data_IF_086893665993
#
_entry.id   IF_086893665993
#
_cell.length_a   1.000
_cell.length_b   1.000
_cell.length_c   1.000
_cell.angle_alpha   90.00
_cell.angle_beta   90.00
_cell.angle_gamma   90.00
#
_symmetry.space_group_name_H-M   'P 1'
#
loop_
_entity.id
_entity.type
_entity.pdbx_description
1 polymer ?
#
# COMPACT_ATOMS: atom_id res chain seq x y z
N UNK A 1 -7.89 -7.94 -8.09
CA UNK A 1 -8.57 -6.79 -8.34
C UNK A 1 -7.41 -6.63 -9.77
N UNK A 2 -7.38 -6.62 -10.64
CA UNK A 2 -6.82 -6.93 -11.86
C UNK A 2 -6.00 -5.39 -12.39
N UNK A 3 -6.35 -4.16 -11.58
CA UNK A 3 -5.77 -2.83 -11.66
C UNK A 3 -4.76 -2.65 -10.25
N UNK A 4 -5.20 -2.99 -9.28
CA UNK A 4 -4.56 -3.23 -7.94
C UNK A 4 -3.30 -3.61 -7.69
N UNK A 5 -2.36 -3.06 -7.50
CA UNK A 5 -0.75 -4.16 -6.67
C UNK A 5 -1.07 -3.94 -5.34
N UNK A 6 -0.65 -4.43 -4.25
CA UNK A 6 -0.57 -4.21 -3.11
C UNK A 6 1.18 -4.59 -2.95
N UNK A 7 1.54 -3.59 -1.82
CA UNK A 7 3.09 -3.99 -1.61
C UNK A 7 3.16 -3.53 -0.36
N UNK A 8 4.19 -4.10 0.81
CA UNK A 8 4.32 -3.53 2.13
C UNK A 8 5.52 -3.10 2.76
N UNK A 9 6.03 -2.48 3.21
CA UNK A 9 7.20 -1.65 3.57
C UNK A 9 6.89 -1.56 5.27
N UNK A 10 8.06 -0.68 5.64
CA UNK A 10 8.70 -0.05 6.83
C UNK A 10 8.55 -1.13 7.78
N UNK A 11 8.08 -0.71 9.14
CA UNK A 11 8.20 -1.65 10.65
C UNK A 11 7.66 -3.29 10.50
N UNK A 12 6.62 -3.65 9.05
CA UNK A 12 6.13 -4.97 8.94
C UNK A 12 7.33 -5.88 8.48
N UNK A 13 8.20 -5.06 7.81
CA UNK A 13 9.25 -6.24 7.21
C UNK A 13 10.28 -6.31 8.05
N UNK A 14 10.81 -5.61 9.45
CA UNK A 14 11.55 -6.13 10.23
C UNK A 14 11.47 -6.65 11.37
N UNK A 15 9.36 -6.86 12.10
CA UNK A 15 9.27 -7.24 13.07
C UNK A 15 8.25 -7.70 13.17
N UNK A 16 7.96 -9.24 13.86
CA UNK A 16 6.84 -9.97 14.19
C UNK A 16 5.68 -9.58 14.74
N UNK A 17 6.08 -8.09 15.13
CA UNK A 17 4.71 -7.49 16.21
C UNK A 17 4.76 -5.73 16.04
N UNK A 18 4.73 -5.73 14.33
CA UNK A 18 4.76 -4.19 14.08
C UNK A 18 3.72 -3.07 14.68
N UNK A 19 3.99 -1.88 14.57
CA UNK A 19 3.13 -0.84 15.55
C UNK A 19 2.46 -0.67 14.66
N UNK A 20 2.53 -0.52 13.26
CA UNK A 20 1.37 -0.17 12.15
C UNK A 20 1.78 -0.82 11.11
N UNK A 21 0.78 -0.88 9.91
CA UNK A 21 1.04 -1.67 8.87
C UNK A 21 1.27 -1.22 7.72
N UNK A 22 2.34 -0.54 7.49
CA UNK A 22 2.57 0.16 5.78
C UNK A 22 2.13 -0.54 4.54
N UNK A 23 1.26 0.02 3.85
CA UNK A 23 0.65 -0.33 2.71
C UNK A 23 1.09 0.24 1.43
N UNK A 24 1.30 -0.14 0.53
CA UNK A 24 1.15 0.59 -0.84
C UNK A 24 0.54 0.03 -1.68
N UNK A 25 -0.30 0.77 -2.32
CA UNK A 25 -1.41 0.54 -3.47
C UNK A 25 -0.78 1.27 -4.90
N UNK A 26 -0.43 0.34 -5.69
CA UNK A 26 -0.32 0.78 -7.28
C UNK A 26 -1.61 0.75 -7.55
N UNK A 27 -2.56 1.57 -8.50
CA UNK A 27 -3.73 1.47 -8.99
C UNK A 27 -3.41 2.30 -10.59
N UNK A 28 -4.38 1.82 -11.55
CA UNK A 28 -4.52 2.41 -12.83
C UNK A 28 -5.93 3.00 -13.02
N UNK A 29 -6.91 2.48 -11.92
CA UNK A 29 -7.97 3.36 -12.16
C UNK A 29 -8.29 3.81 -10.55
N UNK A 30 -8.74 5.11 -10.57
CA UNK A 30 -8.29 6.37 -9.07
C UNK A 30 -10.06 5.61 -8.49
N UNK A 31 -10.97 5.43 -9.41
CA UNK A 31 -12.36 4.59 -8.61
C UNK A 31 -11.68 4.11 -7.30
N UNK A 32 -11.12 2.84 -8.11
CA UNK A 32 -10.58 1.80 -7.01
C UNK A 32 -10.47 2.25 -5.35
N UNK A 33 -9.05 3.58 -5.60
CA UNK A 33 -8.64 4.00 -4.42
C UNK A 33 -9.45 4.62 -3.48
N UNK A 34 -10.56 5.38 -4.55
CA UNK A 34 -11.80 6.45 -3.73
C UNK A 34 -12.49 5.87 -2.97
N UNK A 35 -13.02 3.94 -3.56
CA UNK A 35 -13.84 3.83 -2.74
C UNK A 35 -13.26 2.66 -1.43
N UNK A 36 -12.01 2.46 -1.66
CA UNK A 36 -11.08 1.78 -0.71
C UNK A 36 -11.70 3.26 0.78
N UNK A 37 -11.13 4.25 -0.02
CA UNK A 37 -10.77 5.17 0.92
C UNK A 37 -12.66 5.92 1.57
N UNK A 38 -13.64 5.10 1.12
CA UNK A 38 -14.88 5.21 1.44
C UNK A 38 -15.05 4.04 2.48
N UNK A 39 -14.59 3.05 2.19
CA UNK A 39 -14.45 1.81 3.51
C UNK A 39 -14.18 2.13 4.78
N UNK A 40 -13.39 2.71 4.70
CA UNK A 40 -12.74 3.34 5.92
C UNK A 40 -11.94 2.19 7.00
N UNK A 41 -12.02 1.02 6.25
CA UNK A 41 -10.94 -0.33 6.78
C UNK A 41 -9.96 -0.10 7.75
N UNK A 42 -9.37 1.06 7.74
CA UNK A 42 -8.17 0.94 8.36
C UNK A 42 -8.28 1.91 9.82
N UNK A 43 -9.80 2.27 9.88
CA UNK A 43 -9.57 3.00 11.51
C UNK A 43 -10.00 1.87 12.38
N UNK A 44 -9.95 0.56 11.61
CA UNK A 44 -10.93 -0.79 12.33
C UNK A 44 -9.44 -1.73 12.21
N UNK A 45 -8.38 -1.18 12.14
CA UNK A 45 -7.34 -2.33 12.26
C UNK A 45 -6.67 -2.28 13.32
N UNK A 46 -6.15 -3.46 14.21
CA UNK A 46 -5.05 -3.53 15.06
C UNK A 46 -3.85 -4.33 14.59
N UNK A 47 -2.66 -3.76 14.29
CA UNK A 47 -2.13 -2.80 14.72
C UNK A 47 -2.63 -1.50 13.26
N UNK A 48 -2.86 -0.44 13.30
CA UNK A 48 -3.24 0.66 12.67
C UNK A 48 -2.66 0.35 11.11
N UNK A 49 -3.41 0.62 10.01
CA UNK A 49 -3.09 0.27 8.90
C UNK A 49 -3.25 1.83 8.42
N UNK A 50 -1.60 2.46 8.03
CA UNK A 50 -1.50 3.08 6.69
C UNK A 50 -1.57 2.60 5.36
N UNK A 51 -2.14 3.31 4.55
CA UNK A 51 -1.86 3.12 2.70
C UNK A 51 -1.23 4.20 2.21
N UNK A 52 -0.63 4.20 1.29
CA UNK A 52 0.16 5.62 0.12
C UNK A 52 -0.63 4.87 -0.87
N UNK A 53 -1.01 5.40 -1.92
CA UNK A 53 -1.85 5.51 -3.15
C UNK A 53 -1.13 6.24 -3.97
N UNK A 54 -0.33 5.47 -5.05
CA UNK A 54 0.30 6.23 -6.48
C UNK A 54 0.17 5.22 -7.94
N UNK A 55 -0.32 6.15 -8.84
CA UNK A 55 -0.61 5.89 -10.31
C UNK A 55 1.28 4.48 -10.40
N UNK A 56 1.24 4.16 -11.58
CA UNK A 56 2.54 3.61 -12.03
C UNK A 56 3.62 4.42 -12.27
N UNK A 57 3.29 5.69 -12.65
CA UNK A 57 3.65 6.80 -13.42
C UNK A 57 4.49 7.33 -12.40
N UNK A 58 3.86 7.64 -11.24
CA UNK A 58 4.54 8.36 -10.07
C UNK A 58 5.62 7.29 -9.09
N UNK A 59 5.00 5.61 -9.34
CA UNK A 59 6.20 4.97 -9.28
C UNK A 59 7.32 5.29 -9.61
N UNK A 60 7.60 4.96 -10.76
CA UNK A 60 8.59 5.36 -11.95
C UNK A 60 9.19 6.49 -11.43
N UNK A 61 8.72 7.37 -11.48
CA UNK A 61 9.37 9.15 -10.94
C UNK A 61 9.77 9.37 -8.89
N UNK A 62 9.02 8.43 -8.39
CA UNK A 62 10.03 8.52 -6.45
C UNK A 62 10.21 7.30 -6.87
N UNK A 63 10.54 6.21 -7.03
CA UNK A 63 11.04 4.94 -7.15
C UNK A 63 10.95 4.89 -5.68
N UNK A 64 9.80 4.42 -5.27
CA UNK A 64 9.30 4.03 -3.76
C UNK A 64 9.37 2.59 -3.37
N UNK A 65 9.45 1.70 -4.46
CA UNK A 65 9.40 0.65 -3.98
C UNK A 65 10.69 0.46 -3.69
N UNK A 66 11.52 0.70 -4.62
CA UNK A 66 13.29 0.33 -4.71
C UNK A 66 13.63 1.01 -3.36
N UNK A 67 13.74 2.02 -3.04
CA UNK A 67 13.79 2.93 -1.88
C UNK A 67 13.89 2.88 -0.42
N UNK A 68 12.55 2.21 -0.49
CA UNK A 68 11.58 1.77 0.85
C UNK A 68 12.14 0.06 1.00
N UNK A 69 12.35 -0.55 -0.03
CA UNK A 69 12.41 -2.00 -0.22
C UNK A 69 11.56 -2.70 -0.16
N UNK A 70 10.31 -1.98 -0.71
CA UNK A 70 8.91 -2.61 -0.47
C UNK A 70 8.50 -3.93 -0.63
N UNK A 71 7.91 -4.74 -0.59
CA UNK A 71 7.70 -6.28 -0.77
C UNK A 71 6.43 -6.49 -1.53
N UNK A 72 6.22 -7.27 -2.83
CA UNK A 72 5.14 -7.48 -3.63
C UNK A 72 4.44 -8.46 -2.60
N UNK A 73 2.84 -8.20 -2.07
CA UNK A 73 2.09 -8.85 -1.08
C UNK A 73 1.07 -9.20 -2.45
N UNK A 74 0.71 -8.77 -3.29
CA UNK A 74 -0.39 -9.08 -4.26
C UNK A 74 -0.27 -8.59 -5.38
N UNK A 75 0.10 -9.69 -6.94
CA UNK A 75 -0.06 -8.91 -8.01
C UNK A 75 -0.77 -8.51 -8.40
N UNK A 76 -1.29 -7.63 -9.46
CA UNK A 76 -2.76 -6.73 -10.21
C UNK A 76 -3.24 -8.10 -10.69
#
# INVERSE_FOLDING_TARGET
MPDLQLWVFGSMLRTEHPRDLDVLIIYTDPQHVTDLYRMRLWEATLPPLHFIAMTADEERDYRFIEVTGAVLLQPP
#
